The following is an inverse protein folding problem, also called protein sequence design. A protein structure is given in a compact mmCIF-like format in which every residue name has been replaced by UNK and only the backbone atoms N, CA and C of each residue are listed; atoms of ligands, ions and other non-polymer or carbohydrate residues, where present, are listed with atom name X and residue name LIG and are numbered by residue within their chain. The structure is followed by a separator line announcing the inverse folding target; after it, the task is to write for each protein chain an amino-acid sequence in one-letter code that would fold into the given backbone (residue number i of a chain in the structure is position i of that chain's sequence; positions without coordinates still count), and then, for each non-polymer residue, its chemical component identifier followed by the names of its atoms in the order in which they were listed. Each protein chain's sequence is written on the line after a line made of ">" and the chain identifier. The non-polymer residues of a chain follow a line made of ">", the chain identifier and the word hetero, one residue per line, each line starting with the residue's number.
data_IF_355759805967
#
_entry.id   IF_355759805967
#
_cell.length_a   1.000
_cell.length_b   1.000
_cell.length_c   1.000
_cell.angle_alpha   90.00
_cell.angle_beta   90.00
_cell.angle_gamma   90.00
#
_symmetry.space_group_name_H-M   'P 1'
#
loop_
_entity.id
_entity.type
_entity.pdbx_description
1 polymer ?
#
# COMPACT_ATOMS: atom_id res chain seq x y z
N UNK A 1 -22.55 5.50 -1.65
CA UNK A 1 -22.18 6.27 -2.29
C UNK A 1 -22.21 7.59 -1.34
N UNK A 2 -22.61 7.27 -0.31
CA UNK A 2 -22.98 8.68 0.21
C UNK A 2 -21.61 9.19 1.63
N UNK A 3 -20.47 7.57 1.78
CA UNK A 3 -19.41 8.04 2.51
C UNK A 3 -18.20 8.17 1.90
N UNK A 4 -17.99 8.42 0.46
CA UNK A 4 -16.61 8.88 -0.04
C UNK A 4 -16.74 10.32 0.13
N UNK A 5 -17.72 11.14 -0.42
CA UNK A 5 -18.37 12.49 -0.71
C UNK A 5 -17.58 13.38 1.19
N UNK A 6 -18.22 12.98 2.21
CA UNK A 6 -17.68 13.31 3.94
C UNK A 6 -16.31 13.13 4.24
N UNK A 7 -16.06 12.48 3.45
CA UNK A 7 -14.50 11.84 4.06
C UNK A 7 -12.78 13.06 3.39
N UNK A 8 -13.56 13.23 2.09
CA UNK A 8 -12.47 14.67 1.59
C UNK A 8 -12.43 15.72 2.31
N UNK A 9 -13.84 16.23 2.13
CA UNK A 9 -14.01 17.69 2.92
C UNK A 9 -13.40 17.58 4.12
N UNK A 10 -13.90 17.18 5.03
CA UNK A 10 -13.63 16.85 6.21
C UNK A 10 -12.14 16.77 6.56
N UNK A 11 -11.03 15.42 6.01
CA UNK A 11 -9.89 15.75 5.87
C UNK A 11 -9.00 16.94 5.48
N UNK A 12 -9.74 18.05 4.37
CA UNK A 12 -9.27 19.00 3.83
C UNK A 12 -9.52 19.94 4.46
N UNK A 13 -10.53 20.31 5.59
CA UNK A 13 -10.89 20.97 6.44
C UNK A 13 -10.15 20.78 7.82
N UNK A 14 -10.04 19.71 7.91
CA UNK A 14 -9.15 19.77 9.58
C UNK A 14 -7.79 20.04 9.14
N UNK A 15 -7.17 19.77 7.89
CA UNK A 15 -5.15 19.92 7.54
C UNK A 15 -4.99 21.46 7.63
N UNK A 16 -6.36 22.12 6.91
CA UNK A 16 -6.18 23.46 6.49
C UNK A 16 -6.24 24.22 8.14
N UNK A 17 -7.25 24.15 8.78
CA UNK A 17 -7.19 23.97 10.22
C UNK A 17 -6.18 24.33 11.19
N UNK A 18 -5.63 23.03 11.26
CA UNK A 18 -4.16 22.38 11.55
C UNK A 18 -3.21 23.79 11.41
N UNK A 19 -2.86 23.97 9.73
CA UNK A 19 -2.33 24.54 9.41
C UNK A 19 -2.10 26.05 10.13
N UNK A 20 -3.09 26.61 10.12
CA UNK A 20 -3.49 27.84 10.24
C UNK A 20 -3.40 27.94 11.66
N UNK A 21 -3.77 27.19 13.03
CA UNK A 21 -3.74 27.25 13.93
C UNK A 21 -2.14 26.77 14.30
N UNK A 22 -1.37 26.88 13.37
CA UNK A 22 0.01 26.44 13.63
C UNK A 22 0.03 25.22 14.29
N UNK A 23 -0.19 24.29 14.63
CA UNK A 23 -0.24 23.14 14.80
C UNK A 23 1.30 22.34 14.27
N UNK A 24 2.50 21.36 15.05
CA UNK A 24 2.94 20.71 14.52
C UNK A 24 3.15 19.54 13.46
N UNK A 25 1.68 19.02 13.77
CA UNK A 25 1.64 17.78 13.11
C UNK A 25 0.25 16.93 12.65
N UNK A 26 -0.15 16.54 11.84
CA UNK A 26 -1.33 15.81 11.82
C UNK A 26 -1.33 14.39 11.19
N UNK A 27 -1.10 13.52 12.25
CA UNK A 27 -1.51 12.02 11.75
C UNK A 27 -2.75 11.77 10.96
N UNK A 28 -2.64 11.44 9.60
CA UNK A 28 -3.76 10.45 9.29
C UNK A 28 -4.07 9.39 8.89
N UNK A 29 -5.39 8.31 8.86
CA UNK A 29 -5.27 7.15 8.97
C UNK A 29 -5.90 7.06 7.74
N UNK A 30 -4.85 6.84 6.82
CA UNK A 30 -4.78 5.90 5.33
C UNK A 30 -5.37 4.49 5.66
N UNK A 31 -5.04 3.89 4.69
CA UNK A 31 -5.30 2.51 4.72
C UNK A 31 -4.73 1.98 3.17
N UNK A 32 -4.35 0.58 3.54
CA UNK A 32 -3.86 -0.07 2.95
C UNK A 32 -4.80 -0.93 1.36
N UNK A 33 -6.15 -0.05 1.68
CA UNK A 33 -6.95 -0.08 -0.06
C UNK A 33 -6.60 0.84 -1.11
N UNK A 34 -5.28 2.09 -0.18
CA UNK A 34 -4.99 2.99 -0.74
C UNK A 34 -4.23 2.33 -2.28
N UNK A 35 -3.21 1.51 -1.47
CA UNK A 35 -2.39 0.71 -2.50
C UNK A 35 -2.55 0.10 -3.60
N UNK A 36 -4.00 -0.52 -3.48
CA UNK A 36 -4.94 -1.56 -4.40
C UNK A 36 -5.40 -2.64 -3.65
N UNK A 37 -4.91 -2.40 -2.47
CA UNK A 37 -5.71 -3.74 -1.83
C UNK A 37 -7.38 -3.03 -1.94
N UNK A 38 -8.19 -4.68 -2.50
CA UNK A 38 -9.55 -4.60 -2.67
C UNK A 38 -10.19 -5.77 -1.54
N UNK A 39 -11.81 -5.55 -1.44
CA UNK A 39 -12.24 -7.10 -0.88
C UNK A 39 -12.32 -8.15 -1.29
N UNK A 40 -12.57 -7.75 -3.13
CA UNK A 40 -11.98 -9.39 -4.23
C UNK A 40 -10.89 -9.30 -4.03
N UNK A 41 -9.77 -10.57 -3.29
CA UNK A 41 -8.39 -10.86 -3.79
C UNK A 41 -7.93 -11.16 -5.19
N UNK A 42 -8.74 -11.13 -6.19
CA UNK A 42 -8.20 -11.31 -7.05
C UNK A 42 -8.40 -10.14 -7.86
N UNK A 43 -8.62 -9.09 -7.18
CA UNK A 43 -8.83 -7.69 -8.42
C UNK A 43 -7.89 -7.22 -8.47
N UNK A 44 -6.63 -7.26 -7.26
CA UNK A 44 -4.88 -6.95 -7.31
C UNK A 44 -3.99 -7.35 -7.25
N UNK A 45 -3.06 -7.29 -8.09
CA UNK A 45 -2.11 -8.21 -8.42
C UNK A 45 -0.60 -6.68 -7.92
N UNK A 46 -0.06 -7.20 -6.93
CA UNK A 46 1.20 -6.11 -6.74
C UNK A 46 2.40 -6.06 -7.73
N UNK A 47 2.99 -5.15 -8.13
CA UNK A 47 4.13 -5.27 -8.75
C UNK A 47 4.92 -5.82 -8.46
N UNK A 48 5.48 -5.79 -7.56
CA UNK A 48 6.67 -6.87 -7.04
C UNK A 48 6.13 -7.13 -5.31
N UNK A 49 7.50 -7.84 -4.47
CA UNK A 49 6.90 -8.27 -3.35
C UNK A 49 8.56 -8.42 -2.87
N UNK A 50 8.47 -8.02 -1.46
CA UNK A 50 7.89 -7.46 -0.74
C UNK A 50 6.75 -5.86 -0.98
N UNK A 51 6.12 -5.54 -0.52
CA UNK A 51 5.32 -4.36 -0.54
C UNK A 51 5.88 -3.47 0.07
N UNK A 52 5.99 -2.34 -0.19
CA UNK A 52 6.68 -1.30 0.40
C UNK A 52 5.71 0.11 0.34
N UNK A 53 5.92 1.03 1.14
CA UNK A 53 5.68 2.14 0.77
C UNK A 53 6.12 2.90 -0.46
N UNK A 54 6.55 2.54 -1.68
CA UNK A 54 7.14 3.07 -2.89
C UNK A 54 5.95 2.59 -4.02
N UNK A 55 5.53 1.38 -3.90
CA UNK A 55 4.45 0.73 -4.37
C UNK A 55 2.85 1.78 -4.64
N UNK A 56 2.44 1.30 -6.44
CA UNK A 56 2.23 2.96 -6.80
C UNK A 56 1.06 2.46 -6.25
N UNK A 57 0.20 4.01 -5.93
CA UNK A 57 -1.31 3.65 -5.30
C UNK A 57 -2.22 3.11 -6.93
N UNK A 58 -3.04 2.07 -6.08
CA UNK A 58 -3.81 1.46 -7.51
C UNK A 58 -5.19 1.23 -6.41
N UNK A 59 -6.06 1.98 -6.23
CA UNK A 59 -6.87 1.72 -5.32
C UNK A 59 -8.25 1.01 -6.62
N UNK A 60 -9.03 0.84 -6.15
CA UNK A 60 -10.08 -0.12 -7.30
C UNK A 60 -11.68 0.36 -6.21
N UNK A 61 -11.44 0.89 -5.27
CA UNK A 61 -12.56 1.25 -4.43
C UNK A 61 -12.81 2.21 -4.28
N UNK A 62 -14.28 2.95 -3.90
CA UNK A 62 -14.34 4.04 -3.97
C UNK A 62 -13.74 4.62 -2.40
N UNK A 63 -13.60 3.74 -1.87
CA UNK A 63 -12.82 3.73 -0.15
C UNK A 63 -11.71 4.03 -0.77
N UNK A 64 -10.88 3.42 -1.03
CA UNK A 64 -9.01 3.01 -1.25
C UNK A 64 -8.94 4.23 -1.94
N UNK A 65 -9.79 4.83 -2.87
CA UNK A 65 -9.56 6.23 -3.56
C UNK A 65 -9.56 7.14 -2.86
N UNK A 66 -11.05 7.23 -1.68
CA UNK A 66 -11.13 8.32 -1.18
C UNK A 66 -9.67 8.41 0.06
N UNK A 67 -8.37 7.34 0.22
CA UNK A 67 -7.77 7.37 1.11
C UNK A 67 -6.70 7.99 0.63
N UNK A 68 -5.91 7.55 -0.93
CA UNK A 68 -5.56 8.12 -1.46
C UNK A 68 -5.78 9.51 -2.09
N UNK A 69 -6.77 9.99 -2.19
CA UNK A 69 -7.21 11.31 -2.30
C UNK A 69 -6.61 12.00 -1.55
N UNK A 70 -6.86 11.17 0.40
CA UNK A 70 -6.61 12.27 1.34
C UNK A 70 -4.79 12.45 1.31
N UNK A 71 -4.22 11.43 1.33
CA UNK A 71 -2.86 11.51 1.22
C UNK A 71 -1.85 12.50 0.43
N UNK A 72 -2.52 12.76 -1.19
CA UNK A 72 -2.45 13.91 -2.37
C UNK A 72 -2.59 14.75 -1.60
N UNK A 73 -4.01 15.55 -0.68
CA UNK A 73 -3.95 16.55 -0.05
C UNK A 73 -3.20 16.90 1.30
N UNK A 74 -2.68 15.85 1.84
CA UNK A 74 -1.18 15.99 3.11
C UNK A 74 -0.35 16.18 2.14
N UNK A 75 0.17 15.76 1.10
CA UNK A 75 1.59 16.22 0.21
C UNK A 75 1.15 17.73 0.07
N UNK A 76 0.19 17.80 -0.81
CA UNK A 76 -0.32 19.66 -0.91
C UNK A 76 -0.16 20.12 -0.03
N UNK A 77 -0.83 20.12 1.37
CA UNK A 77 -0.64 21.42 2.59
C UNK A 77 0.76 21.13 2.54
N UNK A 78 1.34 20.20 2.96
CA UNK A 78 2.95 20.24 3.22
C UNK A 78 3.88 20.74 1.92
N UNK A 79 3.79 21.24 1.16
CA UNK A 79 4.24 21.84 0.18
C UNK A 79 4.10 23.45 0.07
N UNK A 80 3.11 23.40 0.42
CA UNK A 80 2.74 25.21 0.71
C UNK A 80 2.92 25.54 2.36
N UNK A 81 3.18 24.90 3.36
CA UNK A 81 2.96 25.12 4.59
C UNK A 81 4.10 24.69 5.77
N UNK A 82 4.24 24.88 6.85
CA UNK A 82 5.34 24.08 7.63
C UNK A 82 5.22 22.98 8.51
N UNK A 83 3.51 22.49 8.32
CA UNK A 83 3.19 21.31 9.24
C UNK A 83 4.13 19.91 8.62
N UNK A 84 3.79 19.15 9.71
CA UNK A 84 4.09 17.84 9.07
C UNK A 84 2.87 16.94 9.13
N UNK A 85 2.73 15.99 8.18
CA UNK A 85 1.78 15.69 7.95
C UNK A 85 1.84 14.03 7.86
N UNK A 86 1.99 13.07 8.36
CA UNK A 86 1.78 11.30 8.73
C UNK A 86 0.74 10.42 8.09
N UNK A 87 0.76 10.22 7.26
CA UNK A 87 -0.01 9.34 6.49
C UNK A 87 0.42 7.79 7.15
N UNK A 88 -0.64 7.09 7.82
CA UNK A 88 -0.60 5.75 7.80
C UNK A 88 -1.35 4.72 7.50
N UNK A 89 -1.00 3.57 6.25
CA UNK A 89 -1.85 3.25 5.82
C UNK A 89 -2.04 1.53 6.24
N UNK A 90 -3.11 2.03 7.49
CA UNK A 90 -3.33 0.88 8.18
C UNK A 90 -3.87 -0.93 7.21
N UNK A 91 -3.65 -1.73 7.57
CA UNK A 91 -4.09 -2.71 6.94
C UNK A 91 -5.09 -3.30 7.74
N UNK A 92 -5.72 -4.28 7.84
CA UNK A 92 -6.30 -5.03 8.34
C UNK A 92 -6.19 -4.76 9.98
N UNK A 93 -7.22 -4.44 10.99
CA UNK A 93 -7.27 -3.93 12.16
C UNK A 93 -8.39 -4.89 12.91
N UNK A 94 -7.66 -5.92 13.58
CA UNK A 94 -8.93 -6.86 13.90
C UNK A 94 -8.56 -6.74 15.62
N UNK A 95 -9.71 -7.63 16.60
CA UNK A 95 -9.05 -8.11 17.36
C UNK A 95 -8.23 -8.90 17.93
N UNK A 96 -8.26 -8.95 19.32
CA UNK A 96 -7.30 -10.15 20.15
C UNK A 96 -7.54 -11.32 19.75
N UNK A 97 -9.44 -11.62 19.66
CA UNK A 97 -10.17 -13.03 19.41
C UNK A 97 -10.17 -13.42 17.97
N UNK A 98 -10.14 -11.91 17.04
CA UNK A 98 -10.53 -12.46 15.77
C UNK A 98 -8.77 -12.42 15.10
N UNK A 99 -8.05 -12.20 15.81
CA UNK A 99 -6.17 -12.71 15.41
C UNK A 99 -5.89 -14.08 15.29
N UNK A 100 -6.86 -14.89 17.01
CA UNK A 100 -6.47 -16.25 17.21
C UNK A 100 -7.17 -16.96 15.87
N UNK A 101 -7.54 -16.68 15.13
CA UNK A 101 -8.74 -17.06 13.91
C UNK A 101 -8.37 -17.19 12.33
N UNK A 102 -6.83 -16.36 12.47
CA UNK A 102 -6.23 -15.82 11.49
C UNK A 102 -5.14 -17.25 11.13
N UNK A 103 -4.53 -17.69 10.35
CA UNK A 103 -3.77 -18.93 9.54
C UNK A 103 -2.31 -18.71 10.09
N UNK A 104 -2.16 -17.38 11.03
CA UNK A 104 -0.65 -16.72 10.98
C UNK A 104 -0.81 -15.96 12.73
N UNK A 105 0.35 -16.24 13.36
CA UNK A 105 0.64 -15.36 14.28
C UNK A 105 0.21 -14.00 14.02
N UNK A 106 0.08 -12.78 14.80
CA UNK A 106 0.24 -11.26 14.99
C UNK A 106 1.96 -11.58 14.53
N UNK A 107 2.45 -10.22 13.59
CA UNK A 107 3.59 -9.77 13.88
C UNK A 107 4.03 -9.51 15.05
N UNK A 108 5.30 -9.63 15.39
CA UNK A 108 6.59 -8.71 16.21
C UNK A 108 7.19 -8.11 16.05
N UNK A 109 7.93 -7.05 17.21
CA UNK A 109 8.93 -6.35 16.22
C UNK A 109 10.08 -7.04 16.09
N UNK A 110 10.26 -8.26 16.91
CA UNK A 110 11.70 -9.19 16.46
C UNK A 110 11.28 -9.68 15.04
N UNK A 111 9.89 -10.16 14.26
CA UNK A 111 9.37 -11.16 13.51
C UNK A 111 8.72 -9.89 12.30
N UNK A 112 9.27 -8.73 12.13
CA UNK A 112 8.02 -7.89 10.80
C UNK A 112 7.93 -8.85 9.71
N UNK A 113 6.80 -9.36 10.23
CA UNK A 113 5.76 -9.82 8.75
C UNK A 113 5.33 -8.88 7.61
N UNK A 114 5.92 -8.87 6.96
CA UNK A 114 5.43 -8.29 6.03
C UNK A 114 3.90 -9.18 5.27
N UNK A 115 2.72 -8.41 5.80
CA UNK A 115 1.60 -9.02 5.55
C UNK A 115 1.08 -9.46 4.52
N UNK A 116 1.61 -8.47 3.57
CA UNK A 116 1.47 -8.88 1.75
C UNK A 116 2.32 -10.03 1.29
N UNK A 117 3.39 -10.38 1.58
CA UNK A 117 4.20 -11.71 1.29
C UNK A 117 3.29 -13.01 1.46
N UNK A 118 2.58 -12.54 2.99
CA UNK A 118 1.82 -13.96 3.56
C UNK A 118 0.62 -14.31 3.02
N UNK A 119 0.03 -13.26 2.96
CA UNK A 119 -1.70 -12.98 2.28
C UNK A 119 -1.72 -13.51 1.11
N UNK A 120 -0.77 -13.00 0.33
CA UNK A 120 -0.67 -12.83 -0.91
C UNK A 120 -0.09 -14.34 -1.41
N UNK A 121 0.75 -15.06 -1.10
CA UNK A 121 1.38 -16.50 -1.24
C UNK A 121 0.16 -17.25 -1.05
N UNK A 122 -0.46 -17.06 0.02
CA UNK A 122 -1.29 -17.60 0.31
C UNK A 122 -3.24 -17.88 -0.76
N UNK A 123 -3.23 -16.53 -1.09
CA UNK A 123 -4.38 -16.85 -1.91
C UNK A 123 -3.90 -17.08 -3.84
N UNK A 124 -2.67 -16.91 -3.78
CA UNK A 124 -2.54 -18.16 -5.11
C UNK A 124 -2.32 -19.32 -4.76
N UNK A 125 -1.38 -19.96 -3.79
CA UNK A 125 -0.68 -21.21 -3.45
C UNK A 125 -2.80 -22.13 -3.75
N UNK A 126 -3.44 -21.19 -3.38
CA UNK A 126 -5.02 -22.52 -3.09
C UNK A 126 -5.33 -22.71 -4.44
N UNK A 127 -4.91 -22.37 -5.80
CA UNK A 127 -4.92 -22.54 -7.49
C UNK A 127 -4.32 -23.18 -8.02
N UNK A 128 -3.03 -23.70 -6.54
CA UNK A 128 -1.71 -24.47 -7.76
C UNK A 128 -1.55 -25.55 -6.42
N UNK A 129 -1.86 -26.85 -6.78
CA UNK A 129 -1.72 -27.89 -5.98
C UNK A 129 0.19 -28.28 -6.24
N UNK A 130 0.18 -27.85 -4.98
CA UNK A 130 1.93 -28.25 -4.40
C UNK A 130 2.71 -29.06 -5.19
N UNK A 131 3.61 -28.98 -6.04
CA UNK A 131 4.94 -29.23 -6.46
C UNK A 131 5.59 -28.17 -6.07
N UNK A 132 6.48 -29.13 -5.06
CA UNK A 132 7.86 -29.04 -4.89
C UNK A 132 8.45 -27.21 -4.90
N UNK A 133 8.61 -26.84 -3.70
CA UNK A 133 9.30 -25.39 -3.47
C UNK A 133 11.03 -26.57 -3.11
N UNK A 134 11.61 -26.11 -3.90
CA UNK A 134 13.04 -26.17 -4.18
C UNK A 134 13.83 -24.73 -4.79
N UNK A 135 14.21 -24.60 -3.51
CA UNK A 135 15.02 -22.99 -3.33
C UNK A 135 16.15 -23.12 -3.90
N UNK A 136 16.60 -22.80 -4.89
CA UNK A 136 17.89 -22.51 -5.68
C UNK A 136 17.41 -21.97 -6.98
N UNK A 137 18.70 -21.18 -7.04
CA UNK A 137 18.79 -20.23 -8.28
C UNK A 137 17.27 -19.78 -9.40
N UNK A 138 17.25 -18.14 -8.91
CA UNK A 138 16.25 -17.44 -9.98
C UNK A 138 17.16 -16.43 -10.36
N UNK A 139 18.55 -16.52 -11.10
CA UNK A 139 19.49 -15.64 -11.34
C UNK A 139 18.45 -14.55 -12.54
N UNK A 140 18.42 -13.27 -12.53
CA UNK A 140 18.22 -12.30 -13.66
C UNK A 140 18.93 -12.42 -14.55
N UNK A 141 17.99 -12.39 -16.28
CA UNK A 141 18.94 -12.48 -17.27
C UNK A 141 19.43 -10.50 -17.26
N UNK A 142 20.59 -10.25 -17.38
CA UNK A 142 21.29 -9.42 -17.89
C UNK A 142 20.73 -8.73 -19.41
N UNK A 143 19.98 -7.37 -19.45
CA UNK A 143 19.76 -6.84 -20.37
C UNK A 143 21.13 -6.25 -20.96
N UNK A 144 22.18 -6.62 -21.36
CA UNK A 144 23.23 -5.51 -21.98
C UNK A 144 22.56 -4.81 -23.08
N UNK A 145 23.38 -3.57 -23.19
CA UNK A 145 23.15 -2.47 -23.65
C UNK A 145 23.96 -2.95 -25.18
N UNK A 146 23.59 -3.52 -26.33
CA UNK A 146 23.74 -3.32 -27.65
C UNK A 146 24.07 -1.88 -28.43
N UNK A 147 25.02 -1.25 -28.42
CA UNK A 147 24.98 0.03 -29.42
C UNK A 147 26.21 -0.92 -30.22
N UNK A 148 25.84 -0.95 -31.42
CA UNK A 148 26.40 -0.42 -33.29
C UNK A 148 25.66 0.23 -34.20
N UNK A 149 26.17 1.20 -34.41
CA UNK A 149 26.04 1.66 -35.59
C UNK A 149 26.99 1.41 -36.52
N UNK A 150 26.83 1.26 -37.56
CA UNK A 150 27.53 1.08 -38.91
C UNK A 150 26.10 1.26 -40.37
N UNK A 151 26.27 2.57 -41.19
CA UNK A 151 26.38 2.74 -42.32
C UNK A 151 26.12 1.55 -43.95
N UNK A 152 25.63 2.48 -44.61
CA UNK A 152 25.45 1.88 -46.33
C UNK A 152 24.05 0.73 -46.25
N UNK A 153 23.60 1.06 -47.53
CA UNK A 153 23.39 2.00 -49.24
C UNK A 153 22.09 2.66 -49.02
#
# INVERSE_FOLDING_TARGET
>A
MRRSRTILLSTFNIMWAATNQNLRCVVFSSSAFGMGWAHDPSAFVPLYLPLDEEHPMMSFEPYGLSKQIGECLGEMVTRSTTISIVSLQFTNVVSPEQQAEFPLDAPTLEIPRTLVREMWLKHTFWGLKQTSLDTKHFCLPNRQHDSRNRQST
#
